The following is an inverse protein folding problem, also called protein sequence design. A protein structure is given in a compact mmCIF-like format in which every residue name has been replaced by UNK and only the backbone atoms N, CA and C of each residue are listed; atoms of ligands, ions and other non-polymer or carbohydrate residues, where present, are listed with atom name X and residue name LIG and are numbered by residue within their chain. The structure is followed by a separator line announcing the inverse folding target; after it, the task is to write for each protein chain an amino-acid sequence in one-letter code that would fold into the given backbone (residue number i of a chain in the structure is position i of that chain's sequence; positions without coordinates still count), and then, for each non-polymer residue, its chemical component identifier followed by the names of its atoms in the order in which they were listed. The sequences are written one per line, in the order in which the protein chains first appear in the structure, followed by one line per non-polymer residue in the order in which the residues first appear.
data_IF_920878627428
#
_entry.id   IF_920878627428
#
_cell.length_a   1.000
_cell.length_b   1.000
_cell.length_c   1.000
_cell.angle_alpha   90.00
_cell.angle_beta   90.00
_cell.angle_gamma   90.00
#
_symmetry.space_group_name_H-M   'P 1'
#
loop_
_entity.id
_entity.type
_entity.pdbx_description
1 polymer ?
#
# COMPACT_ATOMS: atom_id res chain seq x y z
N UNK A 1 10.21 5.34 -10.92
CA UNK A 1 11.83 5.20 -9.84
C UNK A 1 12.05 3.61 -9.68
N UNK A 2 13.22 3.16 -9.53
CA UNK A 2 13.60 1.58 -9.98
C UNK A 2 14.57 1.17 -8.50
N UNK A 3 14.43 0.05 -7.77
CA UNK A 3 15.02 -0.29 -6.83
C UNK A 3 16.41 -0.59 -7.18
N UNK A 4 18.19 -1.07 -6.76
CA UNK A 4 19.09 -1.05 -7.46
C UNK A 4 18.64 -2.92 -8.08
N UNK A 5 18.29 -3.49 -7.75
CA UNK A 5 17.61 -4.90 -9.08
C UNK A 5 17.30 -4.26 -10.33
N UNK A 6 16.45 -3.00 -10.47
CA UNK A 6 15.48 -2.84 -11.57
C UNK A 6 14.26 -2.94 -11.38
N UNK A 7 13.85 -3.63 -10.60
CA UNK A 7 12.03 -3.49 -10.13
C UNK A 7 11.89 -2.26 -9.94
N UNK A 8 10.70 -1.93 -10.87
CA UNK A 8 9.51 -1.04 -10.86
C UNK A 8 9.28 -0.29 -9.47
N UNK A 9 9.08 0.71 -9.32
CA UNK A 9 9.14 1.30 -7.81
C UNK A 9 7.79 2.56 -8.07
N UNK A 10 6.99 2.33 -7.44
CA UNK A 10 6.13 4.00 -7.34
C UNK A 10 6.32 4.51 -6.15
N UNK A 11 6.96 5.99 -6.35
CA UNK A 11 7.13 6.67 -4.75
C UNK A 11 6.32 7.65 -5.01
N UNK A 12 4.69 7.78 -4.21
CA UNK A 12 3.91 8.98 -4.47
C UNK A 12 3.27 9.68 -3.20
N UNK A 13 3.33 10.21 -2.62
CA UNK A 13 2.36 10.89 -1.01
C UNK A 13 3.85 10.35 -0.06
N UNK A 14 3.08 10.99 1.43
CA UNK A 14 4.16 10.71 2.18
C UNK A 14 3.57 11.31 3.42
N UNK A 15 2.08 11.24 3.75
CA UNK A 15 1.51 11.74 5.03
C UNK A 15 2.24 10.96 6.35
N UNK A 16 1.92 12.26 7.41
CA UNK A 16 2.26 11.70 8.88
C UNK A 16 1.80 10.67 9.26
N UNK A 17 2.47 9.50 9.94
CA UNK A 17 1.69 8.46 10.55
C UNK A 17 1.01 8.51 11.62
N UNK A 18 1.59 9.47 12.66
CA UNK A 18 1.10 10.10 14.12
C UNK A 18 -0.47 11.10 13.77
N UNK A 19 -0.54 11.91 12.64
CA UNK A 19 -1.64 12.76 12.30
C UNK A 19 -1.98 12.52 11.42
N UNK A 20 -1.96 11.42 10.54
CA UNK A 20 -2.79 11.33 9.40
C UNK A 20 -2.77 9.52 9.03
N UNK A 21 -2.52 8.96 8.28
CA UNK A 21 -2.80 7.29 7.84
C UNK A 21 -1.59 7.00 7.26
N UNK A 22 -0.46 7.80 6.92
CA UNK A 22 0.90 7.28 7.04
C UNK A 22 0.99 6.19 5.48
N UNK A 23 0.65 6.23 4.75
CA UNK A 23 0.79 5.55 3.81
C UNK A 23 0.86 6.46 2.43
N UNK A 24 1.87 5.23 1.32
CA UNK A 24 1.18 6.01 0.03
C UNK A 24 -0.20 6.04 -0.41
N UNK A 25 0.30 6.76 -1.27
CA UNK A 25 -1.39 7.36 -2.25
C UNK A 25 -2.01 6.51 -2.72
N UNK A 26 -3.29 5.52 -2.91
CA UNK A 26 -4.35 5.23 -3.20
C UNK A 26 -4.06 5.22 -4.84
N UNK A 27 -3.71 6.55 -5.56
CA UNK A 27 -3.73 6.50 -6.87
C UNK A 27 -2.65 5.54 -7.17
N UNK A 28 -1.06 5.37 -6.42
CA UNK A 28 -0.38 4.60 -6.81
C UNK A 28 -0.10 2.95 -6.92
N UNK A 29 -1.18 2.80 -5.85
CA UNK A 29 -1.03 1.43 -5.41
C UNK A 29 -2.44 0.81 -6.62
N UNK A 30 -3.39 1.57 -7.22
CA UNK A 30 -4.34 0.82 -7.94
C UNK A 30 -3.51 1.37 -9.60
N UNK A 31 -2.54 1.69 -9.82
CA UNK A 31 -1.70 1.50 -10.63
C UNK A 31 -0.67 0.29 -10.96
N UNK A 32 -0.48 0.39 -9.47
CA UNK A 32 0.01 -0.95 -9.17
C UNK A 32 -0.28 -2.53 -9.43
N UNK A 33 -1.18 -2.25 -8.94
CA UNK A 33 -2.15 -3.51 -9.04
C UNK A 33 -3.20 -3.69 -10.51
N UNK A 34 -2.58 -2.63 -10.91
CA UNK A 34 -2.96 -3.00 -12.43
C UNK A 34 -1.72 -3.36 -13.75
N UNK A 35 -0.35 -2.63 -12.66
CA UNK A 35 0.62 -3.13 -13.61
C UNK A 35 1.69 -4.56 -13.84
N UNK A 36 1.11 -4.78 -12.14
CA UNK A 36 1.76 -6.20 -11.49
C UNK A 36 1.01 -7.19 -10.69
N UNK A 37 1.19 -8.25 -10.84
CA UNK A 37 1.04 -9.63 -10.33
C UNK A 37 0.92 -9.32 -8.55
N UNK A 38 1.53 -8.88 -8.47
CA UNK A 38 2.16 -8.48 -6.88
C UNK A 38 2.75 -6.88 -6.80
N UNK A 39 2.30 -6.51 -5.80
CA UNK A 39 2.32 -4.89 -5.53
C UNK A 39 2.28 -4.69 -4.26
N UNK A 40 3.52 -4.39 -3.33
CA UNK A 40 4.22 -4.66 -2.43
C UNK A 40 3.99 -2.84 -1.37
N UNK A 41 3.40 -2.75 -0.42
CA UNK A 41 3.22 -1.52 -0.04
C UNK A 41 3.49 -1.25 1.23
N UNK A 42 3.74 -0.33 1.86
CA UNK A 42 4.04 -0.34 3.34
C UNK A 42 3.04 0.93 4.16
N UNK A 43 2.87 0.73 5.51
CA UNK A 43 2.33 1.95 6.17
C UNK A 43 3.56 1.88 7.35
N UNK A 44 3.65 3.53 7.50
CA UNK A 44 4.29 3.97 8.88
C UNK A 44 3.91 3.62 10.24
N UNK A 45 4.77 3.44 10.91
CA UNK A 45 5.07 2.81 12.26
C UNK A 45 4.58 1.51 12.44
N UNK A 46 4.69 1.24 13.44
CA UNK A 46 4.36 -0.50 13.66
C UNK A 46 3.02 -1.35 13.24
N UNK A 47 2.43 -2.31 13.26
CA UNK A 47 1.17 -2.70 12.78
C UNK A 47 -0.11 -2.02 13.42
N UNK A 48 0.20 -2.07 14.77
CA UNK A 48 -0.71 -1.20 15.67
C UNK A 48 -0.86 0.10 15.31
N UNK A 49 -0.55 0.71 14.38
CA UNK A 49 -0.78 2.26 13.57
C UNK A 49 -0.38 2.57 12.64
N UNK A 50 0.23 1.41 12.20
CA UNK A 50 0.19 2.26 10.34
C UNK A 50 -0.82 0.60 9.73
N UNK A 51 -0.38 -0.43 10.25
CA UNK A 51 -1.49 -1.51 9.17
C UNK A 51 -2.91 -1.33 9.84
N UNK A 52 -2.93 -1.00 10.91
CA UNK A 52 -4.49 -0.56 11.35
C UNK A 52 -5.09 0.62 10.41
N UNK A 53 -4.75 1.73 10.18
CA UNK A 53 -4.72 2.75 9.55
C UNK A 53 -5.16 2.47 8.14
N UNK A 54 -3.96 1.46 7.25
CA UNK A 54 -3.69 0.82 6.29
C UNK A 54 -5.31 -0.06 6.08
N UNK A 55 -5.69 -0.30 6.94
CA UNK A 55 -7.33 -1.68 6.85
C UNK A 55 -8.12 -0.89 6.80
N UNK A 56 -8.29 0.12 7.65
CA UNK A 56 -9.32 0.38 8.44
C UNK A 56 -9.71 1.99 7.45
N UNK A 57 -8.64 2.91 6.92
CA UNK A 57 -9.04 4.05 6.46
C UNK A 57 -8.54 3.83 5.02
N UNK A 58 -7.25 3.64 4.66
CA UNK A 58 -6.73 3.48 3.21
C UNK A 58 -7.57 2.06 2.51
N UNK A 59 -7.78 0.97 2.76
CA UNK A 59 -8.27 -0.16 2.36
C UNK A 59 -10.08 0.55 1.82
N UNK A 60 -10.88 1.47 3.03
CA UNK A 60 -12.06 1.13 3.41
C UNK A 60 -12.21 2.32 1.95
N UNK A 61 -11.60 3.73 1.71
CA UNK A 61 -11.54 4.40 0.96
C UNK A 61 -11.21 4.52 -0.58
N UNK A 62 -10.24 3.20 -0.48
CA UNK A 62 -9.66 2.36 -1.84
C UNK A 62 -10.57 1.78 -2.22
N UNK A 63 -12.19 1.50 -1.71
CA UNK A 63 -12.90 0.21 -2.07
C UNK A 63 -12.30 -0.94 -1.83
N UNK A 64 -13.04 -1.78 -0.45
CA UNK A 64 -12.46 -3.09 -0.18
C UNK A 64 -11.25 -3.97 -0.65
N UNK A 65 -11.75 -4.10 -2.16
CA UNK A 65 -10.60 -4.81 -2.96
C UNK A 65 -9.46 -4.06 -2.85
N UNK A 66 -8.78 -2.96 -2.13
CA UNK A 66 -7.42 -2.64 -2.85
C UNK A 66 -6.57 -3.88 -2.01
N UNK A 67 -6.68 -4.02 -0.69
CA UNK A 67 -6.28 -4.76 0.51
C UNK A 67 -6.33 -6.27 -0.45
N UNK A 68 -7.16 -6.87 -0.66
CA UNK A 68 -8.10 -7.69 -0.48
C UNK A 68 -7.75 -8.64 -1.78
N UNK A 69 -7.46 -7.70 -2.72
CA UNK A 69 -6.66 -8.77 -3.93
C UNK A 69 -4.96 -8.86 -3.92
N UNK A 70 -4.41 -8.50 -2.51
CA UNK A 70 -3.50 -8.56 -2.22
C UNK A 70 -3.81 -10.20 -1.27
N UNK A 71 -4.63 -10.35 -0.69
CA UNK A 71 -5.34 -11.09 -0.07
C UNK A 71 -5.66 -12.36 -0.47
N UNK A 72 -6.08 -12.20 -1.59
CA UNK A 72 -6.92 -13.39 -2.42
C UNK A 72 -6.31 -14.15 -3.39
N UNK A 73 -4.66 -13.82 -3.79
CA UNK A 73 -3.57 -14.95 -4.21
C UNK A 73 -2.87 -15.03 -2.83
N UNK A 74 -2.15 -15.68 -2.95
CA UNK A 74 -1.13 -16.48 -1.71
C UNK A 74 -0.14 -14.96 -1.11
N UNK A 75 -0.39 -14.58 -0.07
CA UNK A 75 0.75 -13.52 0.53
C UNK A 75 1.96 -14.22 0.74
N UNK A 76 2.81 -13.66 -0.05
CA UNK A 76 4.52 -13.94 0.57
C UNK A 76 4.96 -12.35 1.28
N UNK A 77 4.46 -12.40 2.08
CA UNK A 77 5.46 -10.95 3.03
C UNK A 77 6.62 -11.76 3.05
#
# INVERSE_FOLDING_TARGET
MQTLEGVPTLIHAGPFANIAHGNSSIIADRIALKLSEFTITEGGFGSDMGFEKACNIKAQQAGRGLIVRLWSRPCVV
#
